data_IF_444031719230
#
_entry.id   IF_444031719230
#
_cell.length_a   1.000
_cell.length_b   1.000
_cell.length_c   1.000
_cell.angle_alpha   90.00
_cell.angle_beta   90.00
_cell.angle_gamma   90.00
#
_symmetry.space_group_name_H-M   'P 1'
#
loop_
_entity.id
_entity.type
_entity.pdbx_description
1 polymer ?
#
# COMPACT_ATOMS: atom_id res chain seq x y z
N UNK A 1 -17.07 51.90 -54.11
CA UNK A 1 -17.00 52.74 -52.67
C UNK A 1 -17.23 51.91 -51.21
N UNK A 2 -16.43 51.79 -50.40
CA UNK A 2 -16.71 51.59 -48.72
C UNK A 2 -16.86 50.48 -48.39
N UNK A 3 -15.87 49.90 -47.87
CA UNK A 3 -16.15 50.59 -45.93
C UNK A 3 -16.54 49.69 -45.34
N UNK A 4 -16.03 48.88 -44.13
CA UNK A 4 -15.19 49.43 -42.88
C UNK A 4 -14.78 48.29 -42.41
N UNK A 5 -13.90 47.39 -42.16
CA UNK A 5 -12.80 48.54 -40.87
C UNK A 5 -13.63 47.79 -39.63
N UNK A 6 -13.05 46.93 -39.14
CA UNK A 6 -13.67 46.79 -37.71
C UNK A 6 -12.55 45.86 -37.13
N UNK A 7 -11.59 46.17 -36.56
CA UNK A 7 -10.02 45.36 -35.95
C UNK A 7 -10.98 45.45 -34.73
N UNK A 8 -10.74 43.97 -34.29
CA UNK A 8 -10.98 43.87 -32.63
C UNK A 8 -9.84 43.00 -32.36
N UNK A 9 -8.84 43.66 -31.65
CA UNK A 9 -7.63 43.65 -31.05
C UNK A 9 -8.28 42.37 -29.96
N UNK A 10 -8.36 41.09 -30.21
CA UNK A 10 -7.96 40.54 -28.63
C UNK A 10 -6.58 40.43 -27.86
N UNK A 11 -6.63 40.97 -27.31
CA UNK A 11 -5.70 40.72 -26.20
C UNK A 11 -5.56 39.49 -25.68
N UNK A 12 -4.83 38.95 -25.46
CA UNK A 12 -4.46 37.76 -24.60
C UNK A 12 -3.62 38.05 -23.27
N UNK A 13 -4.27 37.89 -22.14
CA UNK A 13 -4.28 37.90 -21.25
C UNK A 13 -2.99 36.96 -20.46
N UNK A 14 -1.53 37.02 -20.17
CA UNK A 14 -0.22 36.40 -19.93
C UNK A 14 -0.96 35.34 -18.99
N UNK A 15 -0.29 33.99 -19.71
CA UNK A 15 -0.23 32.70 -19.00
C UNK A 15 0.19 33.18 -17.40
N UNK A 16 -0.21 33.12 -16.46
CA UNK A 16 0.34 33.22 -14.85
C UNK A 16 0.91 31.42 -14.84
N UNK A 17 2.21 31.52 -14.73
CA UNK A 17 3.00 30.27 -14.39
C UNK A 17 2.54 29.54 -13.18
N UNK A 18 1.48 29.32 -12.77
CA UNK A 18 1.51 28.49 -11.53
C UNK A 18 2.59 27.43 -11.11
N UNK A 19 2.86 27.93 -10.16
CA UNK A 19 3.96 27.06 -9.59
C UNK A 19 3.02 25.82 -9.07
N UNK A 20 3.96 24.68 -9.07
CA UNK A 20 3.83 23.27 -8.70
C UNK A 20 3.36 23.60 -7.14
N UNK A 21 2.27 23.21 -6.99
CA UNK A 21 1.10 23.07 -5.84
C UNK A 21 2.20 21.93 -5.13
N UNK A 22 2.76 22.09 -4.01
CA UNK A 22 2.97 21.00 -2.92
C UNK A 22 1.68 19.99 -3.12
N UNK A 23 2.00 18.50 -2.88
CA UNK A 23 1.18 17.91 -2.50
C UNK A 23 1.16 18.27 -1.24
N UNK A 24 -0.36 18.62 -0.91
CA UNK A 24 -0.80 18.79 0.43
C UNK A 24 -1.36 17.28 0.68
N UNK A 25 -0.61 16.61 1.78
CA UNK A 25 -1.29 15.02 2.36
C UNK A 25 -2.45 15.83 2.59
N UNK A 26 -3.87 15.86 1.99
CA UNK A 26 -5.18 15.57 2.98
C UNK A 26 -5.52 14.89 3.76
N UNK A 27 -5.58 14.59 4.52
CA UNK A 27 -6.12 13.49 5.31
C UNK A 27 -7.69 13.41 4.59
N UNK A 28 -8.01 12.45 4.13
CA UNK A 28 -9.58 12.05 3.97
C UNK A 28 -9.93 11.85 5.29
N UNK A 29 -10.97 12.42 5.70
CA UNK A 29 -12.22 12.45 6.37
C UNK A 29 -12.95 11.71 5.98
N UNK A 30 -12.32 10.18 6.62
CA UNK A 30 -13.67 9.23 6.75
C UNK A 30 -13.67 9.11 8.31
N UNK A 31 -15.35 9.78 8.41
CA UNK A 31 -15.62 9.75 10.01
C UNK A 31 -15.90 8.34 10.09
N UNK A 32 -15.52 7.37 10.99
CA UNK A 32 -15.82 6.53 11.54
C UNK A 32 -15.05 6.29 12.82
N UNK A 33 -16.08 6.79 14.02
CA UNK A 33 -15.79 6.12 15.38
C UNK A 33 -14.44 6.39 16.04
N UNK A 34 -14.68 7.33 17.23
CA UNK A 34 -13.84 7.34 18.01
C UNK A 34 -13.61 6.06 18.58
N UNK A 35 -12.81 4.89 18.80
CA UNK A 35 -12.10 4.53 19.77
C UNK A 35 -10.68 4.72 20.37
N UNK A 36 -10.65 5.03 21.02
CA UNK A 36 -9.57 5.71 21.95
C UNK A 36 -8.36 4.75 21.73
N UNK A 37 -7.14 5.69 21.04
CA UNK A 37 -6.03 4.82 20.82
C UNK A 37 -5.18 4.89 22.18
N UNK A 38 -5.10 3.67 23.17
CA UNK A 38 -4.22 3.87 24.07
C UNK A 38 -3.14 2.68 23.43
N UNK A 39 -1.51 3.45 23.00
CA UNK A 39 -0.38 2.55 22.54
C UNK A 39 -0.52 1.39 23.46
N UNK A 40 -0.66 0.43 22.15
CA UNK A 40 0.07 -1.38 22.50
C UNK A 40 1.17 -1.34 21.33
N UNK A 41 1.92 -2.09 21.31
CA UNK A 41 3.04 -2.79 19.78
C UNK A 41 1.92 -3.34 18.97
N UNK A 42 0.74 -3.57 19.32
CA UNK A 42 -0.24 -4.63 18.54
C UNK A 42 -0.86 -3.25 17.26
N UNK A 43 -0.80 -2.13 17.90
CA UNK A 43 -1.36 -0.87 17.31
C UNK A 43 -0.08 -0.58 16.35
N UNK A 44 0.54 -0.70 16.17
CA UNK A 44 2.00 0.02 14.98
C UNK A 44 1.72 -0.96 14.02
N UNK A 45 1.47 -2.61 14.34
CA UNK A 45 1.27 -3.77 13.07
C UNK A 45 0.34 -3.34 12.31
N UNK A 46 -0.74 -3.18 13.17
CA UNK A 46 -1.99 -3.11 12.47
C UNK A 46 -2.32 -1.80 11.78
N UNK A 47 -1.56 -0.63 12.22
CA UNK A 47 -1.31 0.26 11.60
C UNK A 47 -0.46 0.09 9.88
N UNK A 48 0.73 -0.74 10.02
CA UNK A 48 1.34 -0.88 8.90
C UNK A 48 1.41 -1.70 7.90
N UNK A 49 -0.09 -2.47 8.52
CA UNK A 49 -0.80 -3.06 7.93
C UNK A 49 -2.00 -3.09 6.74
N UNK A 50 -2.81 -1.90 7.42
CA UNK A 50 -3.54 -0.71 7.09
C UNK A 50 -2.97 0.05 6.00
N UNK A 51 -1.76 0.55 6.55
CA UNK A 51 -1.12 1.17 5.02
C UNK A 51 -0.64 0.49 4.05
N UNK A 52 -0.11 -0.42 4.21
CA UNK A 52 0.36 -1.81 3.17
C UNK A 52 -1.43 -1.71 2.56
N UNK A 53 -2.10 -2.53 3.06
CA UNK A 53 -3.25 -2.77 2.39
C UNK A 53 -3.97 -1.03 1.20
N UNK A 54 -3.85 0.00 2.06
CA UNK A 54 -3.97 0.92 0.95
C UNK A 54 -2.99 1.36 -0.28
N UNK A 55 -1.89 0.99 0.41
CA UNK A 55 -0.83 1.01 -0.25
C UNK A 55 -0.94 0.03 -2.23
N UNK A 56 -1.24 -1.17 -1.37
CA UNK A 56 -1.51 -1.95 -3.00
C UNK A 56 -3.03 -1.89 -3.67
N UNK A 57 -4.19 -1.20 -3.13
CA UNK A 57 -5.00 -0.67 -3.48
C UNK A 57 -5.19 0.49 -4.36
N UNK A 58 -4.09 1.15 -3.81
CA UNK A 58 -3.84 2.22 -4.99
C UNK A 58 -3.08 2.02 -6.08
N UNK A 59 -2.18 0.49 -6.03
CA UNK A 59 -1.88 -0.13 -7.28
C UNK A 59 -2.48 -1.07 -8.21
N UNK A 60 -4.09 -1.26 -7.59
CA UNK A 60 -4.85 -1.84 -8.92
C UNK A 60 -5.24 -3.13 -8.24
N UNK A 61 -4.53 -3.42 -7.04
CA UNK A 61 -4.66 -4.79 -5.99
C UNK A 61 -6.38 -4.82 -5.39
N UNK A 62 -7.02 -5.76 -5.65
CA UNK A 62 -7.54 -6.02 -4.79
C UNK A 62 -7.89 -6.68 -3.22
N UNK A 63 -7.75 -6.38 -2.58
CA UNK A 63 -7.46 -6.86 -0.99
C UNK A 63 -8.53 -7.78 -0.80
N UNK A 64 -8.74 -9.05 -0.48
CA UNK A 64 -9.52 -9.97 -0.13
C UNK A 64 -9.88 -10.31 1.85
N UNK A 65 -8.61 -10.24 1.95
CA UNK A 65 -8.45 -10.69 3.64
C UNK A 65 -7.40 -9.68 4.24
N UNK A 66 -7.55 -9.46 5.32
CA UNK A 66 -6.34 -9.21 6.48
C UNK A 66 -6.43 -10.44 7.55
N UNK A 67 -4.95 -10.44 7.94
CA UNK A 67 -4.68 -11.08 8.75
C UNK A 67 -5.50 -12.59 9.23
N UNK A 68 -5.24 -12.96 8.54
CA UNK A 68 -5.58 -14.47 8.00
C UNK A 68 -5.14 -15.44 9.04
N UNK A 69 -5.68 -16.07 9.45
CA UNK A 69 -4.72 -16.78 10.81
C UNK A 69 -4.79 -18.48 10.27
N UNK A 70 -3.78 -19.02 10.43
CA UNK A 70 -3.90 -20.94 10.44
C UNK A 70 -3.26 -21.16 11.88
N UNK A 71 -3.45 -22.65 11.85
CA UNK A 71 -2.60 -23.69 12.81
C UNK A 71 -1.32 -23.63 12.50
N UNK A 72 -0.75 -22.91 11.43
CA UNK A 72 0.75 -23.11 11.27
C UNK A 72 1.75 -21.29 11.05
N UNK A 73 0.50 -20.40 11.20
CA UNK A 73 0.90 -19.40 10.90
C UNK A 73 -0.03 -18.02 10.72
N UNK A 74 0.92 -16.60 10.39
CA UNK A 74 -0.72 -15.55 9.93
C UNK A 74 -0.24 -15.35 8.42
N UNK A 75 -0.88 -14.63 7.89
CA UNK A 75 -0.60 -13.70 6.57
C UNK A 75 -1.44 -12.65 6.92
N UNK A 76 -0.43 -11.52 6.47
CA UNK A 76 -1.04 -9.67 6.95
C UNK A 76 -1.84 -9.65 6.36
N UNK A 77 -1.91 -10.05 4.37
CA UNK A 77 -2.86 -9.94 4.05
C UNK A 77 -2.93 -10.55 2.73
N UNK A 78 -4.44 -10.56 2.05
CA UNK A 78 -4.48 -11.86 0.89
C UNK A 78 -5.17 -10.51 -0.26
N UNK A 79 -4.42 -10.77 -1.19
CA UNK A 79 -4.83 -9.70 -2.58
C UNK A 79 -4.53 -10.53 -3.94
N UNK A 80 -5.85 -9.52 -5.06
CA UNK A 80 -5.70 -10.26 -6.14
C UNK A 80 -5.10 -9.21 -6.98
N UNK A 81 -4.12 -9.44 -7.84
CA UNK A 81 -3.68 -8.87 -9.00
C UNK A 81 -3.28 -9.75 -10.50
N UNK A 82 -4.43 -9.03 -11.07
CA UNK A 82 -4.64 -10.05 -12.15
C UNK A 82 -4.75 -11.44 -12.16
N UNK A 83 -4.26 -12.13 -12.63
CA UNK A 83 -4.11 -13.64 -12.92
C UNK A 83 -3.40 -14.52 -11.12
N UNK A 84 -2.81 -13.31 -10.27
CA UNK A 84 -2.24 -14.00 -9.17
C UNK A 84 -3.05 -13.32 -7.96
N UNK A 85 -2.95 -14.41 -6.92
CA UNK A 85 -3.17 -14.50 -5.84
C UNK A 85 -2.48 -14.33 -4.99
N UNK A 86 -1.97 -13.33 -4.15
CA UNK A 86 -1.26 -12.68 -3.82
C UNK A 86 -1.44 -12.46 -2.36
N UNK A 87 -0.24 -13.16 -1.61
CA UNK A 87 0.45 -13.90 -0.13
C UNK A 87 0.81 -12.15 0.00
N UNK A 88 0.78 -11.84 1.01
CA UNK A 88 1.49 -10.50 1.22
C UNK A 88 2.30 -10.83 3.10
N UNK A 89 3.31 -10.22 3.08
CA UNK A 89 3.97 -10.28 4.59
C UNK A 89 4.80 -8.58 4.36
N UNK A 90 3.95 -7.85 5.49
CA UNK A 90 3.80 -6.34 5.87
C UNK A 90 5.33 -6.40 6.94
N UNK A 91 6.13 -5.79 6.75
CA UNK A 91 7.15 -5.18 7.26
C UNK A 91 7.55 -3.72 7.55
N UNK A 92 7.24 -3.39 8.96
CA UNK A 92 7.33 -2.28 9.10
C UNK A 92 9.17 -2.06 9.64
N UNK A 93 9.64 -0.54 9.39
CA UNK A 93 10.92 -0.76 9.78
C UNK A 93 10.96 0.89 10.48
N UNK A 94 11.79 0.90 11.13
CA UNK A 94 12.52 1.92 11.55
C UNK A 94 13.46 3.02 11.01
N UNK A 95 14.71 1.93 9.87
CA UNK A 95 15.27 2.42 9.55
C UNK A 95 15.57 1.66 7.97
N UNK A 96 16.24 2.47 6.97
CA UNK A 96 16.70 1.31 5.82
C UNK A 96 17.90 0.68 5.83
N UNK A 97 18.76 0.74 7.00
CA UNK A 97 20.01 0.71 7.64
C UNK A 97 20.30 -1.11 8.09
N UNK A 98 19.00 -1.71 8.14
CA UNK A 98 18.92 -2.89 8.27
C UNK A 98 19.10 -4.00 7.28
N UNK A 99 19.70 -4.22 6.03
CA UNK A 99 19.46 -5.20 5.34
C UNK A 99 18.32 -5.08 3.94
N UNK A 100 18.40 -5.32 3.03
CA UNK A 100 17.21 -5.61 1.95
C UNK A 100 15.63 -6.37 2.82
N UNK A 101 14.42 -6.12 2.61
CA UNK A 101 13.56 -6.26 3.48
C UNK A 101 13.44 -8.02 2.75
N UNK A 102 13.78 -8.41 1.35
CA UNK A 102 13.38 -9.98 1.07
C UNK A 102 14.21 -10.85 1.82
N UNK A 103 15.80 -10.13 2.31
CA UNK A 103 16.66 -10.95 3.46
C UNK A 103 15.73 -11.44 4.85
N UNK A 104 14.91 -10.81 5.08
CA UNK A 104 14.18 -11.31 6.54
C UNK A 104 13.13 -11.68 6.73
N UNK A 105 12.68 -12.14 5.63
CA UNK A 105 11.42 -12.91 5.63
C UNK A 105 12.24 -14.37 5.57
N UNK A 106 12.46 -15.01 6.82
CA UNK A 106 13.82 -16.83 6.79
C UNK A 106 13.29 -17.68 6.41
N UNK A 107 13.75 -18.29 5.69
CA UNK A 107 13.51 -20.01 5.65
C UNK A 107 12.02 -20.69 6.16
N UNK A 108 12.05 -20.44 7.38
CA UNK A 108 11.18 -21.14 8.25
C UNK A 108 10.13 -20.15 8.06
N UNK A 109 9.86 -18.76 8.20
CA UNK A 109 8.38 -17.88 7.87
C UNK A 109 8.22 -18.08 6.65
N UNK A 110 8.76 -18.21 5.39
CA UNK A 110 8.63 -18.59 3.98
C UNK A 110 7.76 -19.73 4.37
N UNK A 111 8.22 -21.10 5.08
CA UNK A 111 7.56 -22.38 4.81
C UNK A 111 6.39 -22.14 5.98
N UNK A 112 6.21 -21.75 6.73
CA UNK A 112 4.73 -20.85 7.60
C UNK A 112 3.71 -20.62 6.89
N UNK A 113 4.06 -19.23 5.74
CA UNK A 113 3.60 -18.42 5.03
C UNK A 113 3.23 -19.38 3.73
N UNK A 114 4.03 -20.41 3.12
CA UNK A 114 3.43 -21.56 2.27
C UNK A 114 1.89 -22.00 2.45
N UNK A 115 2.46 -23.21 3.78
CA UNK A 115 1.58 -23.92 4.09
C UNK A 115 0.30 -23.21 5.51
N UNK A 116 0.40 -21.67 5.05
CA UNK A 116 -1.05 -21.00 5.50
C UNK A 116 -1.28 -20.41 4.59
N UNK A 117 -0.84 -20.69 2.95
CA UNK A 117 -1.64 -20.17 2.25
C UNK A 117 -2.21 -21.65 0.87
N UNK A 118 -1.62 -22.78 1.56
CA UNK A 118 -2.32 -23.88 1.21
C UNK A 118 -3.75 -24.01 2.27
N UNK A 119 -3.61 -23.94 3.51
CA UNK A 119 -5.13 -23.48 3.94
C UNK A 119 -5.62 -22.66 3.20
N UNK A 120 -5.75 -21.27 3.06
CA UNK A 120 -6.17 -20.42 2.34
C UNK A 120 -6.66 -21.49 1.18
N UNK A 121 -6.42 -21.82 -0.05
CA UNK A 121 -6.43 -22.50 -0.97
C UNK A 121 -7.57 -23.36 -0.94
N UNK A 122 -7.20 -24.40 0.24
CA UNK A 122 -8.18 -25.53 0.27
C UNK A 122 -9.62 -25.05 0.62
N UNK A 123 -9.76 -23.65 1.23
CA UNK A 123 -11.03 -23.25 1.46
C UNK A 123 -12.14 -22.42 0.97
N UNK A 124 -10.65 -21.50 0.05
CA UNK A 124 -11.26 -20.94 -1.25
C UNK A 124 -10.93 -21.48 -2.48
N UNK A 125 -11.79 -21.52 -3.20
CA UNK A 125 -11.44 -22.05 -4.77
C UNK A 125 -11.25 -20.69 -5.35
N UNK A 126 -10.11 -21.13 -6.51
CA UNK A 126 -9.49 -19.98 -7.21
C UNK A 126 -8.96 -20.46 -7.99
N UNK A 127 -8.71 -19.94 -9.03
CA UNK A 127 -8.13 -20.05 -10.63
C UNK A 127 -6.92 -19.77 -10.70
N UNK A 128 -6.40 -18.57 -10.00
CA UNK A 128 -5.44 -17.59 -10.02
C UNK A 128 -4.05 -18.46 -9.35
N UNK A 129 -3.34 -17.90 -9.53
CA UNK A 129 -1.89 -18.30 -9.54
C UNK A 129 -1.43 -18.09 -7.90
N UNK A 130 -0.80 -18.56 -6.83
CA UNK A 130 -0.40 -18.52 -5.64
C UNK A 130 1.19 -17.66 -6.10
N UNK A 131 1.05 -16.22 -5.48
CA UNK A 131 2.29 -15.32 -5.41
C UNK A 131 2.68 -14.83 -3.77
N UNK A 132 4.21 -14.68 -3.46
CA UNK A 132 4.21 -14.45 -2.37
C UNK A 132 4.97 -13.04 -2.53
N UNK A 133 4.49 -12.33 -2.28
CA UNK A 133 4.82 -10.39 -1.93
C UNK A 133 5.27 -10.20 -0.80
N UNK A 134 6.08 -9.13 -0.34
CA UNK A 134 6.55 -8.26 0.61
C UNK A 134 6.59 -6.86 0.27
N UNK A 135 5.79 -6.45 1.44
CA UNK A 135 5.53 -5.25 1.88
C UNK A 135 6.40 -4.50 2.84
N UNK A 136 7.48 -3.88 2.71
CA UNK A 136 8.37 -3.06 3.64
C UNK A 136 7.84 -1.61 3.42
N UNK A 137 7.66 -0.92 4.89
CA UNK A 137 7.35 0.50 5.10
C UNK A 137 8.31 1.02 6.00
N UNK A 138 8.39 1.80 5.73
CA UNK A 138 10.04 2.88 6.58
C UNK A 138 9.27 3.68 7.24
N UNK A 139 9.27 3.61 8.81
CA UNK A 139 8.28 4.95 9.47
C UNK A 139 9.46 5.18 10.60
N UNK A 140 10.56 6.11 10.14
CA UNK A 140 11.52 6.62 10.91
C UNK A 140 11.45 7.18 11.96
N UNK A 141 10.14 8.09 11.95
CA UNK A 141 9.69 8.66 13.10
C UNK A 141 8.23 8.34 13.83
N UNK A 142 7.90 7.47 14.00
CA UNK A 142 6.85 6.39 14.00
C UNK A 142 6.26 6.71 12.80
N UNK A 143 4.27 6.51 13.19
CA UNK A 143 2.87 6.55 12.83
C UNK A 143 2.82 8.08 11.88
N UNK A 144 3.58 9.43 12.32
CA UNK A 144 2.79 10.42 11.43
C UNK A 144 3.93 10.51 10.33
N UNK A 145 5.02 9.93 9.58
CA UNK A 145 5.67 10.12 8.56
C UNK A 145 4.94 9.99 7.48
N UNK A 146 4.13 10.69 6.66
CA UNK A 146 4.05 11.29 5.24
C UNK A 146 4.84 11.76 4.16
N UNK A 147 5.58 11.08 2.86
CA UNK A 147 4.90 10.43 2.83
C UNK A 147 5.72 9.07 3.15
N UNK A 148 4.97 7.83 3.57
CA UNK A 148 6.03 6.83 3.98
C UNK A 148 6.43 6.18 2.79
N UNK A 149 8.01 6.12 2.89
CA UNK A 149 8.89 5.18 1.88
C UNK A 149 8.25 3.66 2.01
N UNK A 150 7.69 3.16 0.65
CA UNK A 150 7.58 1.45 0.77
C UNK A 150 7.97 1.04 -0.13
N UNK A 151 8.58 -0.23 0.15
CA UNK A 151 9.28 -0.98 -1.03
C UNK A 151 8.49 -2.24 -1.29
N UNK A 152 7.57 -2.32 -2.33
CA UNK A 152 7.27 -4.02 -2.44
C UNK A 152 8.42 -4.66 -3.34
N UNK A 153 8.31 -6.06 -2.99
CA UNK A 153 9.00 -6.91 -3.73
C UNK A 153 7.78 -8.39 -4.54
N UNK A 154 7.93 -8.16 -5.21
CA UNK A 154 7.10 -9.04 -5.91
C UNK A 154 7.71 -10.43 -6.05
N UNK A 155 6.76 -11.62 -6.11
CA UNK A 155 7.54 -12.38 -5.82
C UNK A 155 8.78 -13.11 -5.00
N UNK A 156 8.98 -12.72 -3.66
CA UNK A 156 10.19 -12.73 -3.18
C UNK A 156 10.80 -13.81 -2.69
N UNK A 157 9.86 -15.22 -2.08
CA UNK A 157 9.92 -16.67 -2.36
C UNK A 157 9.06 -17.72 -3.00
#
# INVERSE_FOLDING_TARGET
PNMDSLSTRATAPGGTMTRFGSTVCVPSTVERSSKSFMGNSNTLGAWGEEKAARFLTERGYTVLEQNFHSRYGEIDLIAEDGEFLVFVEVKLRASVSHGLPEETVTPRKQEKLRLTAEIYLQTHETNKQPRFDVVALYAKDGMETCPLPVRHIKNAF
#
